data_IF_553274803608
#
_entry.id   IF_553274803608
#
_cell.length_a   1.000
_cell.length_b   1.000
_cell.length_c   1.000
_cell.angle_alpha   90.00
_cell.angle_beta   90.00
_cell.angle_gamma   90.00
#
_symmetry.space_group_name_H-M   'P 1'
#
loop_
_entity.id
_entity.type
_entity.pdbx_description
1 polymer ?
#
# COMPACT_ATOMS: atom_id res chain seq x y z
N UNK A 1 -11.88 -18.71 2.46
CA UNK A 1 -11.16 -19.50 2.37
C UNK A 1 -11.22 -19.98 0.83
N UNK A 2 -12.07 -20.10 0.61
CA UNK A 2 -12.65 -20.52 -0.98
C UNK A 2 -12.65 -19.26 -1.99
N UNK A 3 -13.29 -17.84 -1.84
CA UNK A 3 -12.79 -16.63 -2.55
C UNK A 3 -11.66 -16.44 -2.48
N UNK A 4 -10.51 -16.94 -1.82
CA UNK A 4 -8.80 -16.19 -1.89
C UNK A 4 -8.20 -17.03 -2.55
N UNK A 5 -8.73 -18.80 -2.45
CA UNK A 5 -8.55 -19.70 -2.59
C UNK A 5 -8.55 -19.82 -4.35
N UNK A 6 -9.51 -19.08 -5.13
CA UNK A 6 -10.13 -19.00 -6.29
C UNK A 6 -9.47 -17.49 -6.86
N UNK A 7 -9.16 -16.40 -6.22
CA UNK A 7 -8.30 -15.29 -6.61
C UNK A 7 -6.89 -15.72 -7.29
N UNK A 8 -6.43 -16.71 -5.82
CA UNK A 8 -5.20 -16.72 -5.94
C UNK A 8 -4.76 -17.92 -6.86
N UNK A 9 -5.86 -18.48 -7.51
CA UNK A 9 -5.79 -18.82 -9.02
C UNK A 9 -5.64 -18.32 -10.15
N UNK A 10 -6.76 -17.44 -10.04
CA UNK A 10 -6.98 -16.51 -11.03
C UNK A 10 -5.58 -15.40 -11.55
N UNK A 11 -5.43 -14.91 -9.98
CA UNK A 11 -4.39 -13.39 -10.77
C UNK A 11 -2.66 -14.05 -10.47
N UNK A 12 -2.58 -15.29 -9.37
CA UNK A 12 -1.66 -15.92 -9.20
C UNK A 12 -0.63 -15.30 -7.52
N UNK A 13 -1.46 -14.18 -7.22
CA UNK A 13 -0.68 -13.84 -6.09
C UNK A 13 -1.92 -13.96 -4.86
N UNK A 14 -1.81 -13.55 -3.41
CA UNK A 14 -2.45 -13.73 -2.50
C UNK A 14 -3.34 -12.40 -2.91
N UNK A 15 -4.93 -12.67 -2.11
CA UNK A 15 -5.49 -11.42 -1.54
C UNK A 15 -5.12 -11.42 0.08
N UNK A 16 -4.93 -10.55 0.87
CA UNK A 16 -4.62 -10.41 2.31
C UNK A 16 -5.97 -9.50 2.58
N UNK A 17 -5.98 -9.28 4.20
CA UNK A 17 -6.70 -8.64 4.82
C UNK A 17 -6.18 -6.67 4.70
N UNK A 18 -4.75 -6.87 4.39
CA UNK A 18 -4.35 -5.47 4.19
C UNK A 18 -3.99 -4.79 3.19
N UNK A 19 -4.77 -5.39 1.81
CA UNK A 19 -4.90 -4.70 0.47
C UNK A 19 -6.47 -3.70 0.79
N UNK A 20 -7.26 -4.27 1.61
CA UNK A 20 -8.58 -3.86 1.87
C UNK A 20 -8.04 -2.23 3.10
N UNK A 21 -7.21 -3.25 4.19
CA UNK A 21 -7.19 -1.65 5.20
C UNK A 21 -6.03 -0.54 4.38
N UNK A 22 -5.52 -0.77 3.45
CA UNK A 22 -4.62 -0.24 2.67
C UNK A 22 -6.04 1.03 1.88
N UNK A 23 -6.67 0.34 0.93
CA UNK A 23 -7.63 0.99 0.66
C UNK A 23 -8.89 1.76 1.77
N UNK A 24 -8.75 1.59 2.46
CA UNK A 24 -9.51 2.53 3.63
C UNK A 24 -8.65 3.24 4.18
N UNK A 25 -7.62 3.26 4.29
CA UNK A 25 -6.29 4.42 4.79
C UNK A 25 -6.62 5.38 3.37
N UNK A 26 -6.68 5.00 2.03
CA UNK A 26 -6.30 5.64 1.08
C UNK A 26 -7.87 6.94 1.32
N UNK A 27 -8.86 5.99 1.25
CA UNK A 27 -9.70 6.78 1.01
C UNK A 27 -10.60 7.81 2.15
N UNK A 28 -9.88 7.51 3.93
CA UNK A 28 -9.55 8.40 4.43
C UNK A 28 -8.95 9.34 4.34
N UNK A 29 -7.65 9.27 3.94
CA UNK A 29 -6.60 10.00 3.32
C UNK A 29 -7.61 11.60 2.37
N UNK A 30 -8.02 11.06 1.36
CA UNK A 30 -8.86 11.31 0.32
C UNK A 30 -9.82 12.67 1.29
N UNK A 31 -10.41 11.93 2.37
CA UNK A 31 -11.70 12.58 2.97
C UNK A 31 -11.15 13.84 4.16
N UNK A 32 -9.90 13.38 5.01
CA UNK A 32 -8.84 14.24 5.71
C UNK A 32 -7.45 14.64 5.10
N UNK A 33 -7.85 15.45 4.04
CA UNK A 33 -6.15 16.04 3.77
C UNK A 33 -5.29 16.53 4.25
N UNK A 34 -5.50 16.94 5.13
CA UNK A 34 -4.56 17.26 6.20
C UNK A 34 -3.48 16.28 6.82
N UNK A 35 -4.61 14.97 7.02
CA UNK A 35 -3.57 13.27 7.48
C UNK A 35 -2.46 13.36 6.31
N UNK A 36 -2.77 13.70 5.19
CA UNK A 36 -1.27 13.59 4.15
C UNK A 36 -0.60 14.90 3.91
N UNK A 37 -0.03 15.61 5.22
CA UNK A 37 0.49 16.54 4.98
C UNK A 37 2.13 16.71 5.60
N UNK A 38 2.72 17.45 5.29
CA UNK A 38 4.18 17.91 5.78
C UNK A 38 3.87 18.98 6.59
N UNK A 39 4.97 19.02 8.09
CA UNK A 39 5.28 20.45 8.18
C UNK A 39 6.75 20.29 7.71
N UNK A 40 6.71 21.88 6.73
CA UNK A 40 7.52 22.42 6.30
C UNK A 40 8.05 23.86 6.65
N UNK A 41 8.81 24.32 6.99
CA UNK A 41 9.70 25.56 8.14
C UNK A 41 8.23 25.93 9.03
N UNK A 42 7.64 26.61 8.44
CA UNK A 42 6.43 27.38 9.54
C UNK A 42 5.36 26.99 8.42
N UNK A 43 4.92 26.11 7.50
CA UNK A 43 4.08 25.98 7.27
C UNK A 43 3.41 24.55 6.59
N UNK A 44 1.96 24.07 6.86
CA UNK A 44 1.44 22.64 6.39
C UNK A 44 1.46 22.55 4.60
N UNK A 45 2.18 21.99 4.49
CA UNK A 45 1.90 21.53 2.96
C UNK A 45 1.12 20.09 3.23
N UNK A 46 0.28 20.40 2.28
CA UNK A 46 -1.12 19.29 1.95
C UNK A 46 -0.83 18.58 0.66
N UNK A 47 -0.49 17.06 0.57
CA UNK A 47 -0.36 16.48 -0.75
C UNK A 47 -1.64 16.06 -1.43
N UNK A 48 -1.48 16.60 -2.71
CA UNK A 48 -2.94 15.86 -3.58
C UNK A 48 -2.94 14.47 -3.62
N UNK A 49 -1.56 13.81 -3.79
CA UNK A 49 -1.35 12.35 -4.23
C UNK A 49 -0.94 11.48 -2.82
N UNK A 50 -1.65 10.73 -2.98
CA UNK A 50 -2.03 9.34 -2.14
C UNK A 50 -0.61 8.16 -2.07
N UNK A 51 0.39 8.59 -1.24
CA UNK A 51 0.94 7.70 -1.31
C UNK A 51 1.44 6.90 -0.34
N UNK A 52 1.32 5.75 -0.44
CA UNK A 52 1.25 5.25 1.01
C UNK A 52 2.69 4.05 1.49
N UNK A 53 3.58 4.24 2.11
CA UNK A 53 4.57 3.33 2.43
C UNK A 53 4.10 2.59 3.26
N UNK A 54 4.52 1.26 2.82
CA UNK A 54 4.25 0.13 3.55
C UNK A 54 5.74 -0.35 3.92
N UNK A 55 5.37 -1.04 5.64
CA UNK A 55 6.46 -1.92 5.81
C UNK A 55 6.82 -3.30 5.78
N UNK A 56 7.65 -3.94 5.04
CA UNK A 56 8.31 -5.52 4.75
C UNK A 56 9.32 -5.84 5.21
N UNK A 57 9.16 -6.38 6.50
CA UNK A 57 10.56 -7.29 6.78
C UNK A 57 11.06 -8.20 5.92
N UNK A 58 12.25 -8.36 5.91
CA UNK A 58 12.84 -9.67 5.51
C UNK A 58 14.50 -9.82 6.21
N UNK A 59 14.01 -11.01 6.85
CA UNK A 59 15.71 -11.42 7.45
C UNK A 59 15.72 -10.77 8.66
N UNK A 60 16.65 -10.07 9.06
CA UNK A 60 17.17 -9.06 9.70
C UNK A 60 17.01 -7.26 9.36
N UNK A 61 16.83 -7.79 8.17
CA UNK A 61 15.94 -5.75 7.37
C UNK A 61 14.56 -5.67 7.23
N UNK A 62 14.52 -4.32 7.42
CA UNK A 62 13.07 -3.97 7.12
C UNK A 62 12.98 -2.83 5.69
N UNK A 63 12.76 -3.21 4.86
CA UNK A 63 12.05 -1.91 4.01
C UNK A 63 10.91 -1.46 3.93
N UNK A 64 10.50 0.00 3.59
CA UNK A 64 9.77 0.93 3.65
C UNK A 64 9.06 1.34 2.10
N UNK A 65 9.14 0.30 1.19
CA UNK A 65 8.63 0.93 -0.08
C UNK A 65 7.11 1.72 -0.21
N UNK A 66 6.47 1.83 -1.23
CA UNK A 66 5.55 2.95 -1.15
C UNK A 66 4.92 2.76 -2.37
N UNK A 67 3.69 1.90 -2.26
CA UNK A 67 2.58 2.46 -3.01
C UNK A 67 1.83 3.55 -3.08
N UNK A 68 2.29 3.94 -4.74
CA UNK A 68 1.81 5.53 -5.40
C UNK A 68 0.72 5.46 -5.82
N UNK A 69 -0.18 7.00 -5.67
CA UNK A 69 -1.58 7.24 -5.70
C UNK A 69 -2.71 5.77 -5.35
N UNK A 70 -2.30 5.33 -4.27
CA UNK A 70 -3.11 4.13 -3.50
C UNK A 70 -4.69 4.38 -3.72
N UNK A 71 -5.26 5.67 -3.65
CA UNK A 71 -6.59 6.21 -3.75
C UNK A 71 -7.14 5.71 -5.50
N UNK A 72 -5.95 6.13 -6.21
CA UNK A 72 -6.70 5.71 -7.53
C UNK A 72 -6.79 3.95 -7.59
N UNK A 73 -6.51 3.25 -7.20
CA UNK A 73 -6.27 1.93 -7.36
C UNK A 73 -7.47 0.79 -6.87
N UNK A 74 -7.66 -0.06 -6.98
CA UNK A 74 -8.26 -1.16 -7.29
C UNK A 74 -7.78 -1.95 -6.07
N UNK A 75 -8.58 -1.96 -4.63
CA UNK A 75 -8.09 -3.81 -4.10
C UNK A 75 -7.34 -4.89 -4.57
N UNK A 76 -7.74 -4.72 -6.12
CA UNK A 76 -6.91 -6.30 -6.69
C UNK A 76 -5.85 -5.61 -7.06
N UNK A 77 -5.62 -4.16 -7.32
CA UNK A 77 -4.52 -3.68 -8.05
C UNK A 77 -3.42 -3.75 -6.73
N UNK A 78 -4.09 -2.89 -5.48
CA UNK A 78 -3.10 -2.68 -4.30
C UNK A 78 -2.71 -3.90 -3.65
N UNK A 79 -3.87 -5.16 -4.04
CA UNK A 79 -3.24 -6.51 -3.49
C UNK A 79 -1.72 -7.25 -4.67
N UNK A 80 -1.66 -6.26 -6.07
CA UNK A 80 -1.02 -7.34 -6.52
C UNK A 80 0.23 -6.15 -6.43
N UNK A 81 0.32 -5.14 -6.40
CA UNK A 81 1.46 -3.93 -5.38
C UNK A 81 1.79 -4.45 -4.39
N UNK A 82 1.70 -4.91 -3.36
CA UNK A 82 2.13 -5.49 -1.99
C UNK A 82 2.81 -6.66 -2.69
N UNK A 83 2.30 -7.39 -3.05
CA UNK A 83 2.84 -8.44 -3.20
C UNK A 83 4.12 -8.54 -4.50
N UNK A 84 4.22 -8.01 -5.33
CA UNK A 84 5.90 -7.25 -5.77
C UNK A 84 6.36 -6.39 -5.18
N UNK A 85 6.44 -5.47 -4.35
CA UNK A 85 6.79 -5.12 -3.15
C UNK A 85 7.39 -6.04 -2.56
N UNK A 86 6.66 -6.98 -2.05
CA UNK A 86 6.98 -8.19 -1.13
C UNK A 86 8.37 -8.99 -1.46
N UNK A 87 8.19 -8.93 -2.88
CA UNK A 87 9.44 -9.95 -3.64
C UNK A 87 10.62 -8.94 -3.93
N UNK A 88 10.38 -7.67 -4.25
CA UNK A 88 11.43 -7.10 -4.36
C UNK A 88 12.49 -7.18 -2.95
N UNK A 89 11.73 -6.68 -2.07
CA UNK A 89 12.24 -6.72 -0.37
C UNK A 89 12.93 -8.09 0.12
N UNK A 90 12.58 -8.98 -0.49
CA UNK A 90 12.72 -10.57 -0.67
C UNK A 90 13.94 -10.85 -1.33
N UNK A 91 13.86 -10.43 -2.41
CA UNK A 91 15.08 -10.15 -2.94
C UNK A 91 16.74 -9.20 -2.87
N UNK A 92 16.07 -8.69 -1.82
CA UNK A 92 17.11 -7.12 -1.44
C UNK A 92 17.44 -6.11 -1.91
N UNK A 93 15.82 -6.02 -2.96
CA UNK A 93 15.65 -5.27 -3.83
C UNK A 93 14.56 -3.97 -3.39
#
# INVERSE_FOLDING_TARGET
KARQNQFKAQEGYNLTFFAFFIKAVAEALKKYPLLNSTWQEDEIVVHSDINISIAVAHENKLFVPVIRHADEKSIKGIAREIHELAQKARQNQ
#
